data_IF_527807995242
#
_entry.id   IF_527807995242
#
_cell.length_a   1.000
_cell.length_b   1.000
_cell.length_c   1.000
_cell.angle_alpha   90.00
_cell.angle_beta   90.00
_cell.angle_gamma   90.00
#
_symmetry.space_group_name_H-M   'P 1'
#
loop_
_entity.id
_entity.type
_entity.pdbx_description
1 polymer ?
#
# COMPACT_ATOMS: atom_id res chain seq x y z
N UNK A 1 39.08 1.35 4.21
CA UNK A 1 38.66 0.02 3.29
C UNK A 1 37.80 0.44 1.90
N UNK A 2 38.02 -1.03 1.01
CA UNK A 2 37.54 -0.20 -0.44
C UNK A 2 35.88 0.32 -0.19
N UNK A 3 35.58 1.91 -0.76
CA UNK A 3 34.27 2.07 -0.75
C UNK A 3 33.74 2.27 -1.92
N UNK A 4 32.18 1.82 -2.00
CA UNK A 4 31.21 1.99 -3.13
C UNK A 4 30.02 3.05 -3.41
N UNK A 5 29.85 3.78 -4.37
CA UNK A 5 29.44 5.02 -4.30
C UNK A 5 27.74 4.30 -5.17
N UNK A 6 26.81 4.67 -3.50
CA UNK A 6 25.30 4.67 -3.75
C UNK A 6 24.57 5.63 -4.19
N UNK A 7 23.74 5.30 -5.35
CA UNK A 7 23.01 7.05 -5.97
C UNK A 7 21.77 6.25 -5.52
N UNK A 8 20.46 6.99 -5.35
CA UNK A 8 18.98 6.59 -5.08
C UNK A 8 18.23 7.37 -5.98
N UNK A 9 17.58 6.79 -6.79
CA UNK A 9 16.26 7.55 -7.13
C UNK A 9 15.36 8.53 -6.69
N UNK A 10 15.42 9.89 -7.15
CA UNK A 10 14.39 10.95 -6.67
C UNK A 10 13.40 10.39 -5.58
N UNK A 11 12.43 9.56 -5.81
CA UNK A 11 11.66 9.09 -5.31
C UNK A 11 11.87 8.26 -3.93
N UNK A 12 12.75 7.50 -3.80
CA UNK A 12 13.70 7.37 -2.80
C UNK A 12 14.40 7.75 -1.74
N UNK A 13 15.06 9.32 -2.28
CA UNK A 13 15.76 9.91 -1.25
C UNK A 13 14.77 10.55 0.24
N UNK A 14 13.76 10.17 0.29
CA UNK A 14 12.61 10.65 0.97
C UNK A 14 13.28 10.14 2.55
N UNK A 15 13.60 8.69 2.28
CA UNK A 15 14.25 7.44 2.97
C UNK A 15 15.57 7.97 3.25
N UNK A 16 16.47 8.31 3.17
CA UNK A 16 17.73 8.70 2.96
C UNK A 16 17.40 9.46 4.63
N UNK A 17 18.48 9.35 5.52
CA UNK A 17 18.49 10.50 6.65
C UNK A 17 18.93 11.90 5.60
N UNK A 18 18.54 13.04 6.15
CA UNK A 18 18.75 14.43 5.42
C UNK A 18 20.06 14.91 4.60
N UNK A 19 21.19 14.58 5.53
CA UNK A 19 22.21 14.94 4.98
C UNK A 19 22.80 14.37 3.60
N UNK A 20 22.07 13.27 3.69
CA UNK A 20 22.40 12.13 2.48
C UNK A 20 21.65 12.17 1.07
N UNK A 21 20.63 13.20 1.17
CA UNK A 21 19.67 13.16 -0.02
C UNK A 21 19.88 13.57 -1.07
N UNK A 22 20.72 14.72 -1.42
CA UNK A 22 21.05 15.07 -2.59
C UNK A 22 22.05 14.78 -3.42
N UNK A 23 23.47 13.82 -2.50
CA UNK A 23 24.75 13.38 -3.19
C UNK A 23 24.09 12.11 -2.77
N UNK A 24 25.56 11.39 -4.18
CA UNK A 24 25.60 10.13 -3.82
C UNK A 24 26.17 9.76 -2.32
N UNK A 25 26.27 8.50 -2.04
CA UNK A 25 26.50 8.18 -0.65
C UNK A 25 27.73 7.10 -0.88
N UNK A 26 28.83 7.21 -0.38
CA UNK A 26 29.92 6.45 -0.11
C UNK A 26 29.71 6.04 0.80
N UNK A 27 29.74 4.41 0.89
CA UNK A 27 29.62 3.03 1.59
C UNK A 27 30.97 2.18 1.54
N UNK A 28 30.91 1.35 2.86
CA UNK A 28 32.32 0.44 2.82
C UNK A 28 31.63 -0.85 2.50
N UNK A 29 32.61 -1.66 1.63
CA UNK A 29 32.16 -2.91 1.12
C UNK A 29 33.45 -3.77 2.06
N UNK A 30 32.48 -4.79 3.16
CA UNK A 30 33.29 -5.68 3.97
C UNK A 30 33.02 -7.32 3.62
N UNK A 31 32.67 -7.17 1.87
CA UNK A 31 33.27 -8.64 1.16
C UNK A 31 31.50 -9.37 1.53
N UNK A 32 31.12 -8.95 1.92
CA UNK A 32 29.97 -9.76 2.73
C UNK A 32 28.67 -9.25 3.02
N UNK A 33 28.11 -7.95 2.56
CA UNK A 33 27.16 -7.26 3.05
C UNK A 33 26.63 -7.57 1.48
N UNK A 34 24.90 -7.86 1.46
CA UNK A 34 24.87 -7.85 -0.18
C UNK A 34 24.21 -6.23 -0.23
N UNK A 35 24.11 -5.99 -1.39
CA UNK A 35 23.70 -4.71 -2.23
C UNK A 35 22.25 -4.47 -1.43
N UNK A 36 21.45 -5.33 -1.37
CA UNK A 36 20.17 -4.72 -0.26
C UNK A 36 20.45 -4.64 0.67
N UNK A 37 21.37 -5.23 1.67
CA UNK A 37 21.17 -4.93 3.28
C UNK A 37 22.38 -3.70 3.27
N UNK A 38 23.10 -3.48 2.32
CA UNK A 38 23.76 -1.55 1.99
C UNK A 38 22.61 -0.59 2.08
N UNK A 39 22.00 -1.07 0.62
CA UNK A 39 20.79 -0.03 0.54
C UNK A 39 19.92 0.08 1.78
N UNK A 40 19.56 -1.04 2.62
CA UNK A 40 18.68 -0.90 4.06
C UNK A 40 19.18 -0.46 4.70
N UNK A 41 20.71 -0.71 4.64
CA UNK A 41 21.35 0.48 6.16
C UNK A 41 21.39 1.51 5.47
N UNK A 42 20.93 2.52 4.10
CA UNK A 42 20.96 4.03 4.32
C UNK A 42 19.63 4.25 4.68
N UNK A 43 18.41 3.41 4.56
CA UNK A 43 17.08 3.40 4.88
C UNK A 43 15.81 3.27 4.43
N UNK A 44 16.27 2.79 3.18
CA UNK A 44 15.42 2.24 1.65
C UNK A 44 15.17 1.10 2.06
N UNK A 45 14.10 1.01 2.39
CA UNK A 45 13.29 -0.24 2.80
C UNK A 45 13.33 -1.68 1.39
N UNK A 46 13.28 -2.95 1.21
CA UNK A 46 13.59 -3.38 0.64
C UNK A 46 12.92 -3.37 -0.73
N UNK A 47 11.27 -3.26 -0.17
CA UNK A 47 9.77 -3.37 -1.09
C UNK A 47 9.78 -2.23 -1.57
N UNK A 48 10.61 -1.04 -1.44
CA UNK A 48 10.84 0.09 -2.47
C UNK A 48 11.80 0.03 -3.76
N UNK A 49 12.67 -0.90 -3.75
CA UNK A 49 13.59 -1.35 -4.49
C UNK A 49 13.24 -1.73 -6.06
N UNK A 50 12.92 -1.18 -6.90
CA UNK A 50 12.59 -1.40 -8.20
C UNK A 50 13.66 -2.18 -9.50
N UNK A 51 15.06 -1.51 -9.02
CA UNK A 51 16.06 -1.64 -9.91
C UNK A 51 17.31 -1.87 -8.83
N UNK A 52 17.92 -2.61 -9.53
CA UNK A 52 19.63 -2.17 -8.67
C UNK A 52 20.39 -2.38 -9.92
N UNK A 53 21.27 -1.25 -10.62
CA UNK A 53 22.77 -1.59 -11.44
C UNK A 53 23.39 -1.32 -10.85
N UNK A 54 25.21 -1.69 -11.20
CA UNK A 54 26.59 -1.36 -10.63
C UNK A 54 27.00 -1.56 -11.94
N UNK A 55 27.61 -0.62 -12.29
CA UNK A 55 28.82 -0.11 -13.31
C UNK A 55 27.51 0.09 -14.53
N UNK A 56 26.57 0.31 -14.67
CA UNK A 56 25.30 0.16 -15.58
C UNK A 56 25.22 -1.34 -16.34
N UNK A 57 25.08 -2.12 -15.07
CA UNK A 57 24.62 -3.47 -15.61
C UNK A 57 23.73 -3.74 -14.23
N UNK A 58 22.63 -4.30 -14.43
CA UNK A 58 21.41 -4.80 -13.84
C UNK A 58 22.13 -5.72 -13.18
N UNK A 59 22.00 -6.46 -11.33
CA UNK A 59 22.45 -6.57 -10.76
C UNK A 59 21.65 -7.14 -9.57
N UNK A 60 21.70 -8.36 -9.32
CA UNK A 60 20.31 -9.07 -8.37
C UNK A 60 20.97 -8.41 -7.16
N UNK A 61 19.47 -8.65 -6.00
CA UNK A 61 19.96 -7.79 -4.68
C UNK A 61 20.92 -8.55 -3.94
N UNK A 62 21.18 -9.77 -4.33
CA UNK A 62 22.29 -10.59 -3.35
C UNK A 62 23.81 -10.43 -3.82
N UNK A 63 23.84 -9.13 -4.86
CA UNK A 63 25.04 -8.86 -5.34
C UNK A 63 25.97 -8.40 -4.50
N UNK A 64 27.24 -8.71 -3.95
CA UNK A 64 28.17 -7.99 -3.34
C UNK A 64 29.14 -7.31 -3.47
N UNK A 65 28.92 -5.79 -3.03
CA UNK A 65 28.93 -4.36 -3.88
C UNK A 65 31.21 -4.58 -3.39
N UNK A 66 31.96 -4.26 -4.46
CA UNK A 66 33.39 -3.82 -4.27
C UNK A 66 33.46 -2.57 -4.37
N UNK A 67 35.41 -2.27 -3.76
CA UNK A 67 35.61 -0.71 -3.80
C UNK A 67 35.42 -0.66 -5.45
N UNK A 68 34.98 0.96 -5.99
CA UNK A 68 34.94 1.29 -7.06
C UNK A 68 33.88 1.06 -7.89
N UNK A 69 32.61 0.69 -7.03
CA UNK A 69 31.35 0.12 -7.11
C UNK A 69 30.55 1.96 -7.62
N UNK A 70 29.81 1.90 -9.20
CA UNK A 70 29.02 3.03 -9.06
C UNK A 70 27.32 2.10 -8.92
N UNK A 71 26.90 1.75 -8.39
CA UNK A 71 25.42 1.32 -7.90
C UNK A 71 24.34 2.58 -8.20
N UNK A 72 23.51 2.44 -8.97
CA UNK A 72 22.12 3.08 -8.71
C UNK A 72 20.87 2.22 -8.55
N UNK A 73 20.36 2.94 -7.31
CA UNK A 73 18.79 2.13 -6.89
C UNK A 73 17.70 2.86 -7.59
N UNK A 74 16.81 2.02 -8.25
CA UNK A 74 15.49 2.72 -8.55
C UNK A 74 14.76 2.08 -8.33
N UNK A 75 13.53 3.03 -7.98
CA UNK A 75 12.02 2.81 -7.55
C UNK A 75 11.24 1.65 -7.79
N UNK A 76 10.65 1.28 -7.48
CA UNK A 76 9.03 0.27 -8.06
C UNK A 76 8.92 1.12 -9.17
N UNK A 77 8.32 0.54 -10.37
CA UNK A 77 7.74 0.82 -11.40
C UNK A 77 6.37 1.10 -10.47
N UNK A 78 5.70 2.20 -11.87
CA UNK A 78 4.36 2.51 -11.23
C UNK A 78 3.38 2.29 -12.74
N UNK A 79 2.19 1.60 -12.63
CA UNK A 79 1.53 1.22 -10.91
C UNK A 79 2.80 -0.16 -11.07
N UNK A 80 2.47 -0.74 -10.56
CA UNK A 80 3.80 -2.40 -10.07
C UNK A 80 2.39 -3.23 -10.08
N UNK A 81 2.95 -4.15 -10.83
CA UNK A 81 2.37 -5.11 -11.13
C UNK A 81 2.40 -6.13 -9.60
N UNK A 82 1.27 -6.06 -9.19
CA UNK A 82 1.41 -6.85 -7.80
C UNK A 82 0.60 -8.56 -7.80
N UNK A 83 1.69 -9.72 -7.06
CA UNK A 83 1.14 -10.78 -6.99
C UNK A 83 -0.46 -11.13 -6.45
N UNK A 84 -0.69 -9.93 -5.58
CA UNK A 84 -2.53 -9.82 -5.37
C UNK A 84 -2.70 -8.51 -5.11
N UNK A 85 -3.89 -8.37 -5.05
CA UNK A 85 -4.72 -6.99 -5.04
C UNK A 85 -5.41 -6.98 -3.55
N UNK A 86 -5.10 -7.80 -2.73
CA UNK A 86 -5.15 -7.95 -1.22
C UNK A 86 -4.31 -7.12 -0.59
N UNK A 87 -4.98 -6.29 -0.20
CA UNK A 87 -4.16 -5.35 1.00
C UNK A 87 -4.42 -5.99 2.48
N UNK A 88 -3.34 -5.36 3.19
CA UNK A 88 -3.48 -5.54 4.68
C UNK A 88 -2.76 -4.18 5.72
N UNK A 89 -3.55 -3.11 5.98
CA UNK A 89 -2.87 -1.73 6.67
C UNK A 89 -2.57 -2.04 7.94
N UNK A 90 -1.43 -1.18 7.86
CA UNK A 90 -1.02 -0.85 9.57
C UNK A 90 -1.89 -0.04 10.63
N UNK A 91 -1.84 -0.01 11.85
CA UNK A 91 -2.71 0.52 12.61
C UNK A 91 -2.97 1.56 12.51
N UNK A 92 -2.34 2.81 11.55
CA UNK A 92 -2.39 4.14 11.35
C UNK A 92 -3.02 4.25 10.27
N UNK A 93 -3.47 3.41 9.45
CA UNK A 93 -3.97 3.40 8.50
C UNK A 93 -5.26 3.77 8.29
N UNK A 94 -6.17 2.84 9.39
CA UNK A 94 -7.86 2.89 9.30
C UNK A 94 -8.48 3.54 8.59
N UNK A 95 -8.43 4.98 8.08
CA UNK A 95 -8.99 5.87 7.63
C UNK A 95 -8.91 5.34 5.86
N UNK A 96 -7.44 5.01 5.10
CA UNK A 96 -7.18 4.26 4.18
C UNK A 96 -8.26 3.73 4.20
N UNK A 97 -8.09 2.40 5.09
CA UNK A 97 -8.51 0.67 5.22
C UNK A 97 -10.11 0.87 4.09
N UNK A 98 -11.06 2.33 5.13
CA UNK A 98 -12.11 2.60 5.00
C UNK A 98 -12.40 3.10 3.30
N UNK A 99 -11.54 3.92 3.03
CA UNK A 99 -11.49 3.99 1.45
C UNK A 99 -11.16 3.31 0.76
N UNK A 100 -10.17 2.32 0.92
CA UNK A 100 -10.48 1.12 0.27
C UNK A 100 -11.28 0.56 0.17
N UNK A 101 -11.90 0.14 0.83
CA UNK A 101 -13.36 -0.42 1.42
C UNK A 101 -14.39 -0.16 0.37
N UNK A 102 -14.68 1.37 0.76
CA UNK A 102 -15.26 1.88 -0.10
C UNK A 102 -15.90 1.78 -1.58
N UNK A 103 -14.40 1.73 -2.43
CA UNK A 103 -14.13 1.40 -3.44
C UNK A 103 -13.95 -0.13 -4.06
N UNK A 104 -14.13 -0.49 -3.67
CA UNK A 104 -14.33 -2.20 -3.63
C UNK A 104 -13.20 -2.86 -3.16
N UNK A 105 -12.29 -2.71 -3.08
CA UNK A 105 -10.57 -2.77 -2.48
C UNK A 105 -10.62 -3.59 -1.44
N UNK A 106 -10.52 -5.38 -1.44
CA UNK A 106 -10.17 -5.80 -0.23
C UNK A 106 -8.95 -5.67 0.63
N UNK A 107 -9.13 -4.93 1.65
CA UNK A 107 -8.10 -4.12 2.94
C UNK A 107 -8.82 -4.60 4.52
N UNK A 108 -7.67 -5.98 4.52
CA UNK A 108 -7.92 -6.22 6.08
C UNK A 108 -7.30 -4.84 6.83
N UNK A 109 -7.96 -4.81 8.07
CA UNK A 109 -7.37 -3.70 9.11
C UNK A 109 -7.73 -4.52 10.54
N UNK A 110 -6.81 -4.30 11.32
CA UNK A 110 -7.21 -4.21 12.72
C UNK A 110 -6.29 -2.81 13.33
N UNK A 111 -6.95 -2.34 14.45
CA UNK A 111 -6.47 -1.34 15.04
C UNK A 111 -5.26 -1.41 16.23
N UNK A 112 -5.11 -2.67 16.54
CA UNK A 112 -4.49 -2.94 17.41
C UNK A 112 -3.72 -4.30 17.39
N UNK A 113 -3.05 -4.30 16.07
CA UNK A 113 -2.43 -5.66 15.71
C UNK A 113 -0.79 -5.29 15.63
N UNK A 114 0.15 -5.57 16.45
CA UNK A 114 1.02 -5.57 16.72
C UNK A 114 1.88 -5.77 15.57
N UNK A 115 3.18 -5.52 15.28
CA UNK A 115 4.09 -5.64 14.17
C UNK A 115 4.24 -7.22 13.71
N UNK A 116 4.61 -8.11 14.06
CA UNK A 116 4.58 -8.95 13.91
C UNK A 116 3.32 -10.30 13.86
N UNK A 117 2.44 -10.24 14.30
CA UNK A 117 1.37 -10.25 13.81
C UNK A 117 0.86 -9.59 12.46
N UNK A 118 1.20 -8.49 12.29
CA UNK A 118 0.81 -7.82 10.74
C UNK A 118 1.51 -8.68 9.52
N UNK A 119 3.02 -8.84 10.13
CA UNK A 119 3.75 -9.70 9.00
C UNK A 119 3.15 -10.98 8.98
N UNK A 120 3.19 -11.64 9.60
CA UNK A 120 2.35 -13.33 9.74
C UNK A 120 0.89 -13.34 8.94
N UNK A 121 0.06 -12.63 9.36
CA UNK A 121 -1.04 -12.51 8.81
C UNK A 121 -0.92 -11.73 7.13
N UNK A 122 0.28 -10.75 6.69
CA UNK A 122 0.39 -10.65 5.27
C UNK A 122 0.95 -12.04 4.42
N UNK A 123 1.59 -12.69 5.29
CA UNK A 123 2.45 -14.02 4.72
C UNK A 123 1.16 -14.81 4.49
N UNK A 124 0.43 -15.22 5.55
CA UNK A 124 -0.56 -16.41 5.64
C UNK A 124 -1.27 -15.89 4.09
N UNK A 125 -2.33 -14.86 4.40
CA UNK A 125 -3.33 -14.94 3.76
C UNK A 125 -2.71 -13.75 2.48
N UNK A 126 -1.66 -13.71 1.98
CA UNK A 126 -0.54 -13.03 0.66
C UNK A 126 -1.36 -11.75 0.41
N UNK A 127 -1.67 -11.12 0.98
CA UNK A 127 -1.77 -9.70 1.46
C UNK A 127 -0.60 -8.75 1.26
N UNK A 128 -0.77 -7.90 0.37
CA UNK A 128 0.46 -6.92 0.45
C UNK A 128 0.21 -5.59 1.72
N UNK A 129 1.21 -5.72 2.57
CA UNK A 129 1.38 -4.84 3.99
C UNK A 129 1.55 -3.49 3.59
N UNK A 130 0.71 -2.56 3.55
CA UNK A 130 0.76 -1.35 3.54
C UNK A 130 0.87 -0.34 4.46
N UNK A 131 2.12 0.12 5.02
CA UNK A 131 2.43 0.90 6.31
C UNK A 131 3.33 2.19 5.74
N UNK A 132 3.39 3.16 6.87
CA UNK A 132 4.36 4.40 6.75
C UNK A 132 5.81 3.93 7.69
N UNK A 133 5.58 2.96 8.72
CA UNK A 133 6.55 2.46 9.23
C UNK A 133 8.09 1.50 8.21
N UNK A 134 8.52 2.32 8.00
CA UNK A 134 10.00 1.83 7.71
C UNK A 134 10.56 0.53 8.01
N UNK A 135 10.75 0.51 9.45
CA UNK A 135 11.17 -0.98 10.14
C UNK A 135 10.45 -2.22 9.97
N UNK A 136 8.83 -1.78 9.71
CA UNK A 136 8.25 -3.08 9.36
C UNK A 136 8.14 -3.42 7.70
N UNK A 137 8.62 -2.30 6.42
CA UNK A 137 9.24 -2.82 5.69
C UNK A 137 10.19 -3.57 5.58
N UNK A 138 11.23 -3.43 6.41
CA UNK A 138 12.82 -4.34 6.49
C UNK A 138 12.75 -5.66 6.88
N UNK A 139 11.16 -6.02 7.32
CA UNK A 139 11.36 -7.38 7.65
C UNK A 139 11.69 -8.63 6.96
N UNK A 140 12.35 -9.31 7.54
CA UNK A 140 13.35 -10.49 6.06
C UNK A 140 11.87 -11.03 5.80
N UNK A 141 11.29 -11.32 6.75
CA UNK A 141 10.02 -12.71 6.78
C UNK A 141 8.42 -11.91 5.85
N UNK A 142 8.74 -10.42 5.52
CA UNK A 142 7.45 -10.04 4.93
C UNK A 142 7.59 -10.23 3.45
N UNK A 143 6.95 -10.97 2.73
CA UNK A 143 6.62 -11.36 1.49
C UNK A 143 6.47 -10.28 0.62
N UNK A 144 5.38 -9.46 0.90
CA UNK A 144 5.25 -8.21 0.13
C UNK A 144 4.45 -6.78 1.04
N UNK A 145 5.01 -6.08 0.67
CA UNK A 145 5.12 -4.41 1.25
C UNK A 145 4.71 -2.97 0.55
N UNK A 146 4.15 -2.24 1.14
CA UNK A 146 4.99 -1.10 0.59
C UNK A 146 4.48 0.28 1.00
N UNK A 147 5.09 1.16 0.83
CA UNK A 147 5.29 2.61 1.86
C UNK A 147 4.34 3.46 1.09
N UNK A 148 3.37 3.72 2.01
CA UNK A 148 2.40 4.92 1.42
C UNK A 148 2.59 6.54 1.67
N UNK A 149 2.44 7.05 0.78
CA UNK A 149 2.78 8.37 1.43
C UNK A 149 1.52 9.33 0.97
N UNK A 150 1.70 10.08 1.64
CA UNK A 150 1.01 11.40 2.26
C UNK A 150 0.37 11.04 3.59
N UNK A 151 0.32 12.68 4.13
CA UNK A 151 -0.07 12.63 5.27
C UNK A 151 -1.92 12.54 5.89
N UNK A 152 -2.59 12.85 4.45
CA UNK A 152 -4.24 12.77 4.37
C UNK A 152 -4.52 11.46 3.94
N UNK A 153 -5.28 10.99 4.33
CA UNK A 153 -6.21 9.80 3.76
C UNK A 153 -6.11 9.81 2.08
N UNK A 154 -6.96 10.85 1.86
CA UNK A 154 -7.00 10.96 0.05
C UNK A 154 -5.56 11.13 -0.47
N UNK A 155 -4.70 11.74 0.03
CA UNK A 155 -3.43 11.66 -0.90
C UNK A 155 -2.83 9.64 -0.25
N UNK A 156 -2.63 9.08 0.55
CA UNK A 156 -2.99 7.93 0.88
C UNK A 156 -3.64 7.14 -0.01
N UNK A 157 -4.56 7.39 -0.62
CA UNK A 157 -5.62 6.62 -1.62
C UNK A 157 -5.11 6.57 -3.09
N UNK A 158 -4.64 7.68 -3.12
CA UNK A 158 -3.78 8.47 -4.79
C UNK A 158 -2.94 7.48 -5.04
N UNK A 159 -2.12 7.65 -3.58
CA UNK A 159 -0.64 7.28 -3.67
C UNK A 159 -0.74 5.22 -4.04
N UNK A 160 -1.60 4.74 -2.80
CA UNK A 160 -1.97 3.26 -3.17
C UNK A 160 -2.27 3.18 -4.86
N UNK A 161 -3.48 4.11 -5.43
CA UNK A 161 -3.99 3.76 -6.79
C UNK A 161 -2.90 3.39 -7.54
N UNK A 162 -2.21 4.97 -7.86
CA UNK A 162 -1.71 4.91 -8.51
C UNK A 162 -0.28 3.94 -8.38
N UNK A 163 0.00 3.36 -7.60
CA UNK A 163 0.80 2.20 -7.14
C UNK A 163 0.70 1.04 -7.83
N UNK A 164 -0.88 0.67 -7.50
CA UNK A 164 -1.01 -0.52 -7.85
C UNK A 164 -1.97 -1.17 -8.79
N UNK A 165 -2.72 -0.22 -9.42
CA UNK A 165 -3.87 0.17 -10.22
C UNK A 165 -4.56 -0.66 -10.03
N UNK A 166 -5.11 -1.15 -8.76
CA UNK A 166 -6.08 -2.44 -8.82
C UNK A 166 -7.69 -2.21 -9.57
N UNK A 167 -8.56 -3.19 -9.79
CA UNK A 167 -9.73 -3.01 -10.05
C UNK A 167 -10.19 -3.00 -9.55
N UNK A 168 -11.55 -1.65 -9.18
CA UNK A 168 -12.16 -0.79 -8.75
C UNK A 168 -13.85 -1.43 -8.90
N UNK A 169 -14.07 -1.60 -7.70
CA UNK A 169 -15.59 -2.75 -7.42
C UNK A 169 -16.69 -1.64 -6.16
N UNK A 170 -16.62 -0.76 -6.40
CA UNK A 170 -17.68 0.28 -5.23
C UNK A 170 -18.55 -0.59 -5.02
N UNK A 171 -19.01 -0.28 -3.85
CA UNK A 171 -20.23 -1.00 -3.35
C UNK A 171 -20.06 -2.89 -3.05
N UNK A 172 -19.09 -3.43 -2.98
CA UNK A 172 -18.88 -4.51 -2.72
C UNK A 172 -18.33 -4.89 -1.76
N UNK A 173 -17.89 -4.19 -1.13
CA UNK A 173 -17.02 -4.33 -0.06
C UNK A 173 -17.70 -3.34 1.47
N UNK A 174 -17.90 -3.93 2.50
CA UNK A 174 -18.73 -3.53 4.26
C UNK A 174 -16.99 -2.28 4.50
N UNK A 175 -17.07 -1.24 4.42
CA UNK A 175 -16.72 -0.66 4.80
C UNK A 175 -15.84 -0.76 6.50
N UNK A 176 -17.04 -1.37 7.56
CA UNK A 176 -16.52 -1.54 8.40
C UNK A 176 -15.73 -2.57 9.32
N UNK A 177 -15.87 -3.71 8.03
CA UNK A 177 -15.15 -5.06 8.57
C UNK A 177 -14.32 -5.80 7.28
N UNK A 178 -14.80 -5.07 5.78
CA UNK A 178 -13.98 -5.36 4.97
C UNK A 178 -15.29 -6.95 4.43
N UNK A 179 -15.83 -7.13 4.85
CA UNK A 179 -16.95 -8.45 4.12
C UNK A 179 -17.43 -7.87 2.78
N UNK A 180 -18.15 -9.19 2.24
CA UNK A 180 -18.87 -8.52 1.30
C UNK A 180 -19.93 -7.99 1.49
N UNK A 181 -20.63 -7.21 0.46
CA UNK A 181 -21.95 -6.74 0.65
C UNK A 181 -22.72 -7.67 -0.26
N UNK A 182 -23.90 -7.79 -0.24
CA UNK A 182 -25.08 -8.38 -0.80
C UNK A 182 -26.33 -7.45 -1.24
N UNK A 183 -26.59 -7.39 -2.22
CA UNK A 183 -28.02 -6.45 -2.15
C UNK A 183 -29.06 -7.37 -1.81
N UNK A 184 -30.17 -6.61 -0.70
CA UNK A 184 -31.06 -7.26 -0.17
C UNK A 184 -32.41 -6.15 -0.52
N UNK A 185 -33.53 -6.60 -0.34
CA UNK A 185 -34.44 -6.44 -0.30
C UNK A 185 -35.32 -5.50 0.57
N UNK A 186 -35.90 -4.32 0.65
CA UNK A 186 -36.16 -3.46 1.72
C UNK A 186 -36.76 -4.28 3.01
N UNK A 187 -37.63 -4.89 2.49
CA UNK A 187 -38.82 -5.73 3.85
C UNK A 187 -37.86 -6.56 4.65
N UNK A 188 -36.31 -7.39 3.82
CA UNK A 188 -35.84 -7.80 4.51
C UNK A 188 -34.72 -6.64 5.83
N UNK A 189 -34.57 -5.90 5.34
CA UNK A 189 -33.69 -4.60 6.52
C UNK A 189 -34.60 -3.49 7.08
N UNK A 190 -36.10 -3.46 6.66
CA UNK A 190 -36.53 -2.49 6.93
C UNK A 190 -36.55 -2.39 8.72
N UNK A 191 -36.94 -3.33 9.69
CA UNK A 191 -36.72 -2.93 10.91
C UNK A 191 -35.30 -2.89 11.83
N UNK A 192 -34.19 -2.47 10.65
CA UNK A 192 -32.62 -1.93 11.05
C UNK A 192 -32.95 -0.78 10.49
N UNK A 193 -33.73 -0.03 9.84
CA UNK A 193 -33.85 1.44 9.04
C UNK A 193 -34.29 2.09 9.97
N UNK A 194 -33.48 3.26 10.23
CA UNK A 194 -34.14 4.58 10.40
C UNK A 194 -35.33 4.95 10.05
N UNK A 195 -36.28 5.79 10.58
CA UNK A 195 -37.87 6.28 9.41
C UNK A 195 -37.35 7.09 8.16
N UNK A 196 -36.70 7.94 8.27
CA UNK A 196 -36.23 9.16 7.86
C UNK A 196 -35.42 8.30 6.30
N UNK A 197 -34.65 7.06 6.38
CA UNK A 197 -33.97 5.98 5.59
C UNK A 197 -35.04 5.34 5.04
N UNK A 198 -35.60 4.89 5.20
CA UNK A 198 -36.58 3.90 5.25
C UNK A 198 -37.75 4.29 4.39
N UNK A 199 -38.22 5.68 4.22
CA UNK A 199 -38.90 6.58 3.70
C UNK A 199 -37.92 7.57 2.05
N UNK A 200 -37.09 7.24 1.80
CA UNK A 200 -36.04 7.97 0.77
C UNK A 200 -35.26 6.71 0.14
N UNK A 201 -35.16 5.92 0.51
CA UNK A 201 -34.26 4.64 -0.35
C UNK A 201 -35.10 3.48 -0.69
N UNK A 202 -34.65 2.90 -1.43
CA UNK A 202 -35.18 1.67 -1.80
C UNK A 202 -34.41 0.81 -2.39
N UNK A 203 -33.14 1.10 -2.72
CA UNK A 203 -31.82 0.17 -2.76
C UNK A 203 -31.25 -0.01 -1.81
N UNK A 204 -31.00 -1.22 -1.06
CA UNK A 204 -29.87 -1.85 0.32
C UNK A 204 -28.62 -2.86 -0.03
N UNK A 205 -27.67 -2.73 0.46
CA UNK A 205 -26.91 -3.93 0.50
C UNK A 205 -26.79 -4.22 2.06
N UNK A 206 -26.70 -4.84 2.72
CA UNK A 206 -25.89 -6.08 3.61
C UNK A 206 -25.05 -6.40 3.86
N UNK A 207 -24.01 -6.41 4.89
CA UNK A 207 -22.72 -7.17 5.26
C UNK A 207 -22.72 -8.51 5.45
N UNK A 208 -22.32 -9.39 4.18
CA UNK A 208 -22.61 -10.47 4.77
C UNK A 208 -22.06 -11.59 6.08
N UNK A 209 -20.88 -10.60 6.62
CA UNK A 209 -19.93 -10.52 8.02
C UNK A 209 -20.67 -10.20 9.05
N UNK A 210 -21.00 -9.19 9.15
CA UNK A 210 -20.76 -8.02 10.41
C UNK A 210 -22.60 -7.61 10.17
N UNK A 211 -23.63 -8.17 9.12
CA UNK A 211 -24.82 -7.39 9.59
C UNK A 211 -25.22 -6.10 9.16
N UNK A 212 -23.85 -5.54 8.81
CA UNK A 212 -24.34 -4.02 9.12
C UNK A 212 -25.29 -3.11 7.19
N UNK A 213 -26.34 -2.83 7.22
CA UNK A 213 -27.20 -2.43 5.86
C UNK A 213 -26.42 -1.39 5.31
N UNK A 214 -26.16 -0.90 4.08
CA UNK A 214 -25.49 0.36 3.06
C UNK A 214 -26.89 0.33 2.24
N UNK A 215 -26.84 1.92 2.33
CA UNK A 215 -27.39 2.46 0.86
C UNK A 215 -27.04 3.52 -0.01
N UNK A 216 -27.34 4.24 -1.07
CA UNK A 216 -26.67 5.01 -1.77
C UNK A 216 -27.46 6.43 -1.20
N UNK A 217 -27.08 6.67 -0.11
CA UNK A 217 -27.26 8.10 0.56
C UNK A 217 -26.77 9.36 -0.09
N UNK A 218 -26.79 10.69 0.83
CA UNK A 218 -26.20 11.66 0.62
C UNK A 218 -24.45 11.55 0.54
N UNK A 219 -24.14 10.61 0.76
CA UNK A 219 -22.27 10.40 0.72
C UNK A 219 -21.88 9.37 -0.74
N UNK A 220 -23.43 9.07 -0.88
CA UNK A 220 -22.74 8.23 -2.10
C UNK A 220 -22.46 9.08 -3.54
N UNK A 221 -22.53 10.81 -3.34
CA UNK A 221 -22.45 11.26 -4.42
C UNK A 221 -20.50 12.23 -4.07
N UNK A 222 -20.22 12.06 -2.85
CA UNK A 222 -18.81 12.63 -2.84
C UNK A 222 -17.90 10.83 -3.05
N UNK A 223 -18.45 9.52 -2.73
CA UNK A 223 -18.06 8.59 -3.00
C UNK A 223 -17.59 8.27 -4.30
N UNK A 224 -18.48 8.56 -5.34
CA UNK A 224 -18.52 8.79 -6.59
C UNK A 224 -17.79 9.19 -7.45
N UNK A 225 -17.19 10.74 -6.48
CA UNK A 225 -16.03 11.73 -6.54
C UNK A 225 -14.96 10.94 -6.34
N UNK A 226 -14.44 10.19 -5.63
CA UNK A 226 -13.36 9.55 -5.45
C UNK A 226 -13.36 8.47 -6.15
N UNK A 227 -14.17 7.73 -6.82
CA UNK A 227 -14.06 6.81 -8.07
C UNK A 227 -13.72 7.15 -9.33
N UNK A 228 -14.41 8.29 -9.44
CA UNK A 228 -14.16 9.28 -10.75
C UNK A 228 -12.80 9.57 -10.65
N UNK A 229 -12.19 10.57 -9.60
CA UNK A 229 -10.97 10.61 -9.87
C UNK A 229 -9.66 9.54 -9.44
N UNK A 230 -10.39 8.98 -9.08
CA UNK A 230 -9.67 7.14 -9.14
C UNK A 230 -9.41 6.73 -10.52
N UNK A 231 -10.11 6.46 -11.26
CA UNK A 231 -10.40 6.11 -12.52
C UNK A 231 -10.05 7.46 -13.63
N UNK A 232 -9.92 8.62 -13.27
CA UNK A 232 -9.50 9.29 -14.17
C UNK A 232 -7.55 9.48 -14.25
N UNK A 233 -7.44 8.67 -13.08
CA UNK A 233 -5.81 8.71 -13.05
C UNK A 233 -5.13 7.44 -13.64
N UNK A 234 -5.62 6.77 -14.08
CA UNK A 234 -5.73 4.94 -14.46
C UNK A 234 -5.49 5.19 -16.21
N UNK A 235 -6.18 6.51 -16.39
CA UNK A 235 -6.08 6.94 -18.19
C UNK A 235 -4.96 7.43 -19.29
N UNK A 236 -3.79 7.83 -17.77
CA UNK A 236 -3.12 8.62 -18.21
C UNK A 236 -1.51 8.14 -18.15
N UNK A 237 -1.34 6.61 -18.06
CA UNK A 237 -0.46 6.21 -18.35
C UNK A 237 0.26 5.42 -19.03
#
# INVERSE_FOLDING_TARGET
MPEAVVSVAGELRMFLRLGRRERPVAVSCDGVSTLVHVVESLGVPRTEIGSLTVNGHQQSLGYLPRGGDIVQVGAVRRPQVAESARFLLDVHLGALARRLRLIGIDAAYDNNAADDVLVTWANEERRVLLTQDRGLLCRRKLWAGAYVRGALPDDQLRDVLDRFAPALAPWTRCTACNGTLRAVAKPAVESLLEAGTRRTYDEFAQCQACGRVYWRGAHAARLQAIVDRAGSASCHG
#
